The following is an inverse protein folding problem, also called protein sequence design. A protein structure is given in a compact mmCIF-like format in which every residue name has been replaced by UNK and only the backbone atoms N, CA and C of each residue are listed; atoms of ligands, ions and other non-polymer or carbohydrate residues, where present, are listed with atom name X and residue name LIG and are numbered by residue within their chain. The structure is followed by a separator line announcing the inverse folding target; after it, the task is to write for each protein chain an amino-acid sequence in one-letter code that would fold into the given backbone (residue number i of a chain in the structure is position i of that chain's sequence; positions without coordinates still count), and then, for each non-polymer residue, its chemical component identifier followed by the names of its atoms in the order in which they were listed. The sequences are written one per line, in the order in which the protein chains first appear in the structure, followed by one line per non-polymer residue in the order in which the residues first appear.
data_IF_488079920978
#
_entry.id   IF_488079920978
#
_cell.length_a   1.000
_cell.length_b   1.000
_cell.length_c   1.000
_cell.angle_alpha   90.00
_cell.angle_beta   90.00
_cell.angle_gamma   90.00
#
_symmetry.space_group_name_H-M   'P 1'
#
loop_
_entity.id
_entity.type
_entity.pdbx_description
1 polymer ?
#
# COMPACT_ATOMS: atom_id res chain seq x y z
N UNK A 1 30.75 17.03 -18.05
CA UNK A 1 29.78 17.71 -16.79
C UNK A 1 28.45 16.66 -16.88
N UNK A 2 28.20 15.68 -16.51
CA UNK A 2 26.34 15.59 -16.98
C UNK A 2 25.64 16.38 -16.29
N UNK A 3 24.74 17.02 -17.02
CA UNK A 3 23.80 17.86 -16.56
C UNK A 3 22.99 17.14 -15.55
N UNK A 4 22.67 17.39 -13.64
CA UNK A 4 22.33 17.76 -13.35
C UNK A 4 20.85 17.62 -13.03
N UNK A 5 20.03 16.37 -13.09
CA UNK A 5 18.69 16.47 -12.80
C UNK A 5 18.36 17.35 -11.67
N UNK A 6 17.22 17.99 -11.62
CA UNK A 6 16.67 18.70 -10.42
C UNK A 6 16.10 17.60 -10.07
N UNK A 7 17.59 17.19 -8.62
CA UNK A 7 16.33 16.71 -7.58
C UNK A 7 15.54 17.91 -6.81
N UNK A 8 14.08 17.41 -6.61
CA UNK A 8 13.89 18.12 -5.90
C UNK A 8 14.03 18.13 -4.42
N UNK A 9 15.35 18.73 -3.70
CA UNK A 9 15.54 19.02 -2.29
C UNK A 9 14.83 19.60 -1.37
N UNK A 10 13.36 19.11 -1.76
CA UNK A 10 12.23 19.56 -0.74
C UNK A 10 12.41 18.70 -0.26
N UNK A 11 12.56 18.69 1.11
CA UNK A 11 12.41 17.73 2.74
C UNK A 11 11.56 17.11 2.23
N UNK A 12 10.72 15.10 1.88
CA UNK A 12 9.94 14.95 1.92
C UNK A 12 9.25 14.66 0.43
N UNK A 13 9.55 14.99 -0.48
CA UNK A 13 9.16 14.92 -1.99
C UNK A 13 9.13 13.33 -2.19
N UNK A 14 9.15 13.01 -3.41
CA UNK A 14 8.67 11.43 -3.68
C UNK A 14 9.78 11.79 -5.28
N UNK A 15 10.64 11.22 -5.63
CA UNK A 15 11.35 11.24 -6.53
C UNK A 15 11.30 10.06 -7.57
N UNK A 16 11.31 10.42 -8.47
CA UNK A 16 11.39 8.73 -9.59
C UNK A 16 9.80 8.23 -10.14
N UNK A 17 9.55 9.02 -8.82
CA UNK A 17 7.67 7.87 -8.98
C UNK A 17 7.31 7.45 -10.39
N UNK A 18 7.54 6.36 -10.49
CA UNK A 18 6.49 5.61 -11.64
C UNK A 18 5.24 4.63 -11.43
N UNK A 19 4.42 5.15 -12.34
CA UNK A 19 3.15 4.63 -12.33
C UNK A 19 2.30 4.10 -13.81
N UNK A 20 2.17 3.12 -13.59
CA UNK A 20 2.31 1.78 -14.15
C UNK A 20 0.44 1.34 -14.44
N UNK A 21 -0.10 1.36 -15.39
CA UNK A 21 -1.62 0.40 -15.78
C UNK A 21 -1.69 -0.42 -16.88
N UNK A 22 -1.92 -1.55 -17.24
CA UNK A 22 -2.32 -2.66 -18.36
C UNK A 22 -3.09 -2.10 -19.59
N UNK A 23 -2.13 -2.23 -20.87
CA UNK A 23 -2.26 -1.62 -21.72
C UNK A 23 -3.12 -2.66 -22.31
N UNK A 24 -4.43 -2.11 -22.20
CA UNK A 24 -5.57 -2.33 -23.00
C UNK A 24 -5.31 -2.84 -24.47
N UNK A 25 -4.81 -1.99 -25.23
CA UNK A 25 -4.54 -1.63 -26.41
C UNK A 25 -3.45 -2.29 -26.97
N UNK A 26 -2.56 -3.51 -26.98
CA UNK A 26 -1.87 -4.14 -27.31
C UNK A 26 -1.91 -4.03 -28.47
N UNK A 27 -1.24 -3.92 -29.72
CA UNK A 27 -0.90 -3.68 -30.85
C UNK A 27 0.92 -4.71 -30.98
N UNK A 28 1.09 -4.78 -32.25
CA UNK A 28 2.19 -5.06 -32.55
C UNK A 28 3.27 -4.02 -32.96
N UNK A 29 2.99 -2.46 -33.06
CA UNK A 29 3.59 -1.47 -32.68
C UNK A 29 3.91 -0.86 -31.33
N UNK A 30 2.50 -0.93 -30.18
CA UNK A 30 3.25 -0.91 -29.01
C UNK A 30 2.73 -2.56 -28.10
N UNK A 31 4.01 -3.44 -27.98
CA UNK A 31 3.84 -4.70 -27.83
C UNK A 31 4.00 -4.60 -26.14
N UNK A 32 3.76 -3.63 -25.47
CA UNK A 32 4.32 -3.02 -24.11
C UNK A 32 2.69 -3.44 -23.32
N UNK A 33 3.12 -4.16 -22.32
CA UNK A 33 1.94 -4.85 -21.53
C UNK A 33 1.29 -3.79 -20.71
N UNK A 34 2.49 -3.07 -20.41
CA UNK A 34 2.30 -1.88 -19.24
C UNK A 34 2.24 -0.52 -19.75
N UNK A 35 1.90 0.31 -19.51
CA UNK A 35 1.61 2.22 -19.63
C UNK A 35 1.89 2.74 -18.82
N UNK A 36 2.81 4.13 -18.86
CA UNK A 36 2.92 5.13 -17.72
C UNK A 36 1.36 5.84 -18.10
N UNK A 37 1.51 6.10 -16.44
CA UNK A 37 -0.04 6.52 -16.12
C UNK A 37 0.42 8.60 -16.47
N UNK A 38 0.04 9.12 -16.69
CA UNK A 38 0.18 10.76 -16.81
C UNK A 38 -0.40 11.57 -15.87
N UNK A 39 0.93 12.34 -15.36
CA UNK A 39 1.08 13.26 -14.18
C UNK A 39 -0.02 13.77 -13.74
N UNK A 40 -1.20 14.43 -14.61
CA UNK A 40 -2.29 14.89 -14.71
C UNK A 40 -3.83 14.23 -14.62
N UNK A 41 -3.11 13.01 -14.28
CA UNK A 41 -4.67 11.91 -13.98
C UNK A 41 -5.01 12.04 -12.67
N UNK A 42 -6.47 11.92 -12.46
CA UNK A 42 -6.74 11.59 -11.10
C UNK A 42 -6.43 10.36 -10.59
N UNK A 43 -6.52 9.19 -11.05
CA UNK A 43 -5.24 7.70 -10.54
C UNK A 43 -4.19 8.13 -9.93
N UNK A 44 -3.19 9.32 -10.87
CA UNK A 44 -1.75 9.11 -10.23
C UNK A 44 -2.06 10.40 -9.27
N UNK A 45 -2.13 11.27 -9.60
CA UNK A 45 -2.37 12.39 -8.64
C UNK A 45 -2.97 12.17 -6.89
N UNK A 46 -4.10 11.12 -7.28
CA UNK A 46 -4.64 10.40 -6.11
C UNK A 46 -3.84 9.86 -5.20
N UNK A 47 -3.07 8.38 -5.99
CA UNK A 47 -2.27 7.33 -5.52
C UNK A 47 -0.79 8.32 -4.88
N UNK A 48 -0.20 9.39 -5.86
CA UNK A 48 0.84 9.76 -5.13
C UNK A 48 0.75 10.86 -3.96
N UNK A 49 -0.55 11.65 -3.73
CA UNK A 49 -1.05 12.00 -2.01
C UNK A 49 -1.10 10.61 -1.10
N UNK A 50 -1.53 9.67 -1.46
CA UNK A 50 -2.00 8.40 -0.60
C UNK A 50 -0.48 8.02 -0.30
N UNK A 51 0.31 7.52 -1.21
CA UNK A 51 1.66 6.97 -0.91
C UNK A 51 2.32 8.31 -0.25
N UNK A 52 2.39 8.95 -0.33
CA UNK A 52 3.10 10.31 0.49
C UNK A 52 2.48 10.45 2.14
N UNK A 53 1.40 10.44 2.15
CA UNK A 53 0.89 9.80 2.99
C UNK A 53 1.50 8.42 3.87
N UNK A 54 1.41 7.40 3.28
CA UNK A 54 1.59 6.04 3.27
C UNK A 54 2.99 6.61 4.08
N UNK A 55 4.15 6.91 3.35
CA UNK A 55 5.57 7.08 3.70
C UNK A 55 5.70 8.49 5.18
N UNK A 56 5.29 9.19 5.40
CA UNK A 56 4.88 9.93 6.47
C UNK A 56 4.67 8.94 7.44
N UNK A 57 3.82 8.44 7.36
CA UNK A 57 3.00 7.50 8.55
C UNK A 57 4.46 6.65 8.64
N UNK A 58 5.68 5.83 8.39
CA UNK A 58 6.54 5.56 8.40
C UNK A 58 7.83 6.35 9.15
N UNK A 59 7.77 7.49 8.16
CA UNK A 59 8.43 8.91 8.73
C UNK A 59 8.73 9.62 9.72
N UNK A 60 7.69 9.25 10.55
CA UNK A 60 7.12 9.50 11.93
C UNK A 60 7.79 9.10 12.89
N UNK A 61 7.98 9.55 14.08
CA UNK A 61 9.16 8.95 15.23
C UNK A 61 8.29 7.81 15.61
N UNK A 62 6.91 7.63 15.93
CA UNK A 62 6.23 6.19 15.92
C UNK A 62 6.10 5.02 14.90
N UNK A 63 6.53 5.79 13.73
CA UNK A 63 6.69 5.15 12.39
C UNK A 63 8.06 4.35 12.41
N UNK A 64 8.52 4.89 12.68
CA UNK A 64 10.16 4.77 12.86
C UNK A 64 10.50 3.86 13.71
N UNK A 65 10.08 4.10 15.15
CA UNK A 65 10.39 3.20 16.00
C UNK A 65 9.52 1.56 15.96
N UNK A 66 7.99 1.62 15.38
CA UNK A 66 7.76 0.43 14.85
C UNK A 66 8.49 -0.54 13.51
N UNK A 67 8.79 0.28 12.98
CA UNK A 67 9.48 -0.32 11.97
C UNK A 67 11.22 -1.34 12.20
N UNK A 68 11.18 -0.38 13.21
CA UNK A 68 12.51 -0.80 14.05
C UNK A 68 12.66 -1.98 15.10
N UNK A 69 11.32 -1.92 15.54
CA UNK A 69 10.99 -3.25 16.20
C UNK A 69 10.61 -4.66 15.27
N UNK A 70 9.45 -4.16 14.27
CA UNK A 70 9.46 -4.60 13.38
C UNK A 70 10.53 -5.68 12.78
N UNK A 71 11.86 -4.83 12.23
CA UNK A 71 12.72 -5.53 11.47
C UNK A 71 13.69 -6.49 12.41
N UNK A 72 13.85 -5.71 13.85
CA UNK A 72 14.15 -6.61 15.11
C UNK A 72 13.56 -8.19 15.15
N UNK A 73 12.65 -7.97 15.28
CA UNK A 73 11.38 -9.54 15.58
C UNK A 73 11.84 -10.54 14.65
N UNK A 74 11.75 -9.92 12.99
CA UNK A 74 12.07 -10.71 11.61
C UNK A 74 13.56 -10.98 11.71
N UNK A 75 14.37 -10.61 11.94
CA UNK A 75 15.58 -10.50 12.20
C UNK A 75 16.25 -11.73 12.95
N UNK A 76 15.68 -11.54 14.54
CA UNK A 76 15.52 -12.56 15.65
C UNK A 76 15.19 -13.72 15.31
N UNK A 77 13.25 -14.00 14.89
CA UNK A 77 13.04 -14.66 14.11
C UNK A 77 14.03 -15.63 13.34
N UNK A 78 14.28 -14.98 12.22
CA UNK A 78 15.40 -15.31 11.36
C UNK A 78 16.49 -16.50 12.18
N UNK A 79 17.12 -16.14 12.80
CA UNK A 79 18.09 -16.56 13.50
C UNK A 79 18.08 -17.77 14.23
N UNK A 80 16.58 -17.68 15.08
CA UNK A 80 15.92 -18.51 16.16
C UNK A 80 16.10 -19.72 14.82
N UNK A 81 15.34 -19.72 14.22
CA UNK A 81 14.79 -20.60 13.31
C UNK A 81 15.77 -21.58 12.69
N UNK A 82 16.98 -20.44 12.32
CA UNK A 82 18.13 -20.76 11.85
C UNK A 82 18.01 -21.20 10.33
N UNK A 83 16.72 -20.78 9.67
CA UNK A 83 16.02 -20.98 8.21
C UNK A 83 17.11 -20.19 6.64
N UNK A 84 16.81 -19.02 7.77
CA UNK A 84 17.33 -17.92 7.13
C UNK A 84 18.69 -17.03 7.87
N UNK A 85 19.71 -16.61 7.28
CA UNK A 85 20.57 -16.07 7.76
C UNK A 85 20.74 -15.05 7.01
N UNK A 86 19.99 -13.75 8.10
CA UNK A 86 20.24 -11.72 7.99
C UNK A 86 21.81 -11.61 7.24
N UNK A 87 22.02 -11.04 6.45
CA UNK A 87 23.21 -10.40 5.70
C UNK A 87 24.16 -9.05 6.51
N UNK A 88 23.25 -8.22 7.77
CA UNK A 88 23.30 -7.45 8.19
C UNK A 88 23.68 -7.46 9.68
N UNK A 89 24.16 -6.13 10.10
CA UNK A 89 23.91 -6.46 12.18
C UNK A 89 22.55 -5.80 12.58
N UNK A 90 21.94 -6.55 13.05
CA UNK A 90 20.94 -6.84 14.05
C UNK A 90 20.94 -5.20 15.25
N UNK A 91 21.38 -5.05 15.38
CA UNK A 91 22.52 -3.60 16.44
C UNK A 91 22.56 -2.78 15.61
N UNK A 92 21.90 -2.12 13.99
CA UNK A 92 21.96 -1.08 13.19
C UNK A 92 20.59 -1.06 12.39
N UNK A 93 19.72 -1.72 13.85
CA UNK A 93 18.13 -1.84 12.75
C UNK A 93 17.72 -0.28 11.98
N UNK A 94 17.83 0.78 13.36
CA UNK A 94 17.63 2.19 13.60
C UNK A 94 18.21 2.55 11.95
N UNK A 95 19.45 2.34 11.87
CA UNK A 95 20.53 3.12 10.78
C UNK A 95 19.30 2.48 9.65
N UNK A 96 19.46 1.00 9.07
CA UNK A 96 18.19 0.43 8.14
C UNK A 96 17.31 0.70 7.83
N UNK A 97 16.43 1.24 9.42
CA UNK A 97 15.16 2.00 8.57
C UNK A 97 15.11 3.71 7.97
N UNK A 98 16.37 3.87 8.75
CA UNK A 98 16.65 5.67 8.20
C UNK A 98 17.32 5.34 6.60
N UNK A 99 18.01 4.58 6.35
CA UNK A 99 18.23 4.36 5.23
C UNK A 99 17.23 3.68 3.98
N UNK A 100 16.44 3.12 4.53
CA UNK A 100 15.32 2.55 3.80
C UNK A 100 14.55 3.61 3.46
N UNK A 101 13.97 4.11 4.31
CA UNK A 101 12.60 5.20 4.33
C UNK A 101 13.32 6.90 3.30
N UNK A 102 15.10 7.02 3.36
CA UNK A 102 15.42 7.65 2.63
C UNK A 102 15.52 7.17 0.88
N UNK A 103 15.67 5.89 0.93
CA UNK A 103 15.57 5.18 -0.12
C UNK A 103 14.23 5.04 -1.33
N UNK A 104 13.72 5.34 0.25
CA UNK A 104 11.98 5.22 -1.00
C UNK A 104 11.99 6.56 -1.50
N UNK A 105 12.37 7.86 -0.48
CA UNK A 105 12.16 8.68 -1.37
C UNK A 105 13.05 8.99 -2.17
N UNK A 106 14.14 8.65 -2.49
CA UNK A 106 15.29 9.02 -3.57
C UNK A 106 14.52 8.11 -5.22
N UNK A 107 14.05 6.79 -4.70
CA UNK A 107 13.30 5.97 -6.09
C UNK A 107 12.38 4.96 -5.90
N UNK A 108 11.30 5.66 -5.29
CA UNK A 108 10.16 4.83 -5.23
C UNK A 108 9.90 3.56 -5.67
N UNK A 109 9.28 2.52 -5.51
CA UNK A 109 9.13 1.58 -6.18
C UNK A 109 7.95 1.77 -7.24
N UNK A 110 8.62 0.75 -8.08
CA UNK A 110 7.20 0.90 -9.63
C UNK A 110 5.70 0.69 -8.74
N UNK A 111 5.29 1.27 -9.10
CA UNK A 111 3.82 1.18 -8.91
C UNK A 111 2.80 0.42 -9.95
N UNK A 112 1.92 -0.61 -9.79
CA UNK A 112 1.17 -0.62 -10.74
C UNK A 112 -0.26 -0.60 -10.21
N UNK A 113 -1.15 -0.19 -11.36
CA UNK A 113 -2.41 -0.35 -10.88
C UNK A 113 -3.20 -1.54 -11.77
N UNK A 114 -3.78 -3.06 -11.01
CA UNK A 114 -3.50 -3.94 -11.45
C UNK A 114 -4.95 -4.57 -10.88
N UNK A 115 -5.31 -5.68 -11.65
CA UNK A 115 -6.22 -6.78 -10.55
C UNK A 115 -5.62 -7.60 -9.59
N UNK A 116 -5.78 -7.42 -8.28
CA UNK A 116 -5.64 -7.83 -7.22
C UNK A 116 -6.47 -9.50 -7.12
N UNK A 117 -7.52 -9.53 -7.57
CA UNK A 117 -8.15 -10.86 -7.84
C UNK A 117 -9.91 -10.54 -6.63
N UNK A 118 -9.64 -10.15 -5.56
CA UNK A 118 -10.45 -9.62 -4.51
C UNK A 118 -10.27 -7.95 -4.02
N UNK A 119 -11.77 -7.68 -4.20
CA UNK A 119 -12.33 -6.21 -3.91
C UNK A 119 -11.65 -6.11 -2.40
N UNK A 120 -11.17 -6.77 -1.26
CA UNK A 120 -10.69 -6.77 -0.44
C UNK A 120 -9.35 -6.26 -0.06
N UNK A 121 -8.46 -6.83 -0.86
CA UNK A 121 -7.36 -6.45 -1.10
C UNK A 121 -6.98 -5.47 -1.91
N UNK A 122 -6.24 -3.98 -1.29
CA UNK A 122 -6.40 -2.78 -1.86
C UNK A 122 -4.66 -2.63 -2.43
N UNK A 123 -4.31 -3.64 -2.35
CA UNK A 123 -2.16 -3.50 -2.07
C UNK A 123 -1.89 -4.71 -2.22
N UNK A 124 -0.94 -4.83 -2.74
CA UNK A 124 0.02 -6.14 -2.88
C UNK A 124 1.35 -5.69 -3.00
N UNK A 125 2.66 -6.32 -2.39
CA UNK A 125 3.94 -6.54 -2.85
C UNK A 125 4.38 -6.94 -3.19
N UNK A 126 5.14 -7.52 -4.70
CA UNK A 126 6.06 -8.33 -5.02
C UNK A 126 7.37 -8.35 -5.29
N UNK A 127 8.45 -9.20 -4.79
CA UNK A 127 9.52 -8.77 -4.94
C UNK A 127 10.18 -9.23 -5.98
N UNK A 128 10.85 -8.51 -7.05
CA UNK A 128 11.86 -8.67 -8.20
C UNK A 128 13.28 -9.42 -7.62
N UNK A 129 13.31 -10.35 -8.16
CA UNK A 129 14.44 -11.58 -8.19
C UNK A 129 15.67 -11.15 -9.06
N UNK A 130 16.66 -11.07 -8.53
CA UNK A 130 17.94 -11.58 -9.41
C UNK A 130 18.26 -10.18 -10.18
N UNK A 131 17.46 -8.79 -9.71
CA UNK A 131 17.97 -7.55 -10.47
C UNK A 131 18.86 -6.47 -9.53
N UNK A 132 17.86 -6.91 -7.92
CA UNK A 132 19.12 -5.81 -7.03
C UNK A 132 20.27 -6.90 -6.67
N UNK A 133 21.14 -6.45 -6.12
CA UNK A 133 22.21 -7.01 -5.70
C UNK A 133 22.62 -7.14 -4.42
N UNK A 134 21.50 -6.72 -3.80
CA UNK A 134 21.18 -7.21 -2.33
C UNK A 134 22.08 -6.47 -1.06
N UNK A 135 22.65 -6.09 -1.59
CA UNK A 135 23.50 -4.81 -1.02
C UNK A 135 22.74 -3.82 0.17
N UNK A 136 22.98 -4.15 1.26
CA UNK A 136 22.14 -3.27 2.23
C UNK A 136 22.29 -1.66 2.36
N UNK A 137 23.40 -1.34 1.89
CA UNK A 137 23.77 0.20 1.95
C UNK A 137 23.76 0.49 0.65
N UNK A 138 23.11 -0.12 -0.55
CA UNK A 138 23.05 0.20 -2.07
C UNK A 138 21.17 -0.32 -2.15
N UNK A 139 20.37 -0.20 -1.61
CA UNK A 139 19.34 -0.59 -1.86
C UNK A 139 18.83 0.05 -3.12
N UNK A 140 17.92 -0.02 -4.10
CA UNK A 140 17.25 -0.01 -4.84
C UNK A 140 16.16 -0.23 -4.65
N UNK A 141 15.38 0.47 -4.46
CA UNK A 141 13.68 -0.17 -4.29
C UNK A 141 13.07 -0.56 -5.18
N UNK A 142 13.41 0.01 -6.03
CA UNK A 142 12.43 0.47 -7.79
C UNK A 142 12.89 -1.02 -8.48
N UNK A 143 13.96 -1.65 -8.29
CA UNK A 143 15.01 -3.19 -8.29
C UNK A 143 14.73 -4.08 -7.39
N UNK A 144 13.71 -3.90 -6.49
CA UNK A 144 13.82 -4.84 -5.39
C UNK A 144 12.06 -5.41 -5.46
N UNK A 145 11.31 -4.32 -5.70
CA UNK A 145 9.87 -4.67 -5.89
C UNK A 145 8.81 -3.99 -6.62
N UNK A 146 8.01 -4.29 -6.47
CA UNK A 146 6.73 -3.46 -7.07
C UNK A 146 5.79 -3.57 -6.03
N UNK A 147 5.22 -2.26 -6.02
CA UNK A 147 3.82 -1.98 -5.18
C UNK A 147 2.51 -2.08 -6.05
N UNK A 148 1.15 -3.29 -6.03
CA UNK A 148 0.50 -3.32 -6.93
C UNK A 148 -0.94 -2.62 -6.21
N UNK A 149 -1.31 -1.34 -6.51
CA UNK A 149 -2.84 -1.12 -6.32
C UNK A 149 -3.93 -1.90 -7.11
N UNK A 150 -4.97 -2.15 -5.87
CA UNK A 150 -6.45 -2.54 -6.69
C UNK A 150 -7.17 -1.58 -7.81
N UNK A 151 -6.94 -1.84 -9.14
CA UNK A 151 -7.51 -0.82 -10.28
C UNK A 151 -9.13 -0.73 -9.38
N UNK A 152 -9.88 -1.80 -9.30
CA UNK A 152 -11.51 -0.99 -8.74
C UNK A 152 -11.42 -0.44 -7.61
N UNK A 153 -10.83 0.00 -6.62
CA UNK A 153 -10.96 0.65 -5.49
C UNK A 153 -10.10 2.00 -6.07
N UNK A 154 -9.24 2.04 -6.82
CA UNK A 154 -8.56 2.98 -7.28
C UNK A 154 -9.76 3.78 -7.97
N UNK A 155 -10.72 3.27 -9.15
CA UNK A 155 -11.06 3.46 -9.59
C UNK A 155 -12.95 4.34 -8.66
N UNK A 156 -12.89 3.51 -7.51
CA UNK A 156 -14.20 4.10 -6.60
C UNK A 156 -13.36 4.95 -6.13
N UNK A 157 -12.22 5.27 -5.90
CA UNK A 157 -11.65 6.74 -5.35
C UNK A 157 -11.71 7.94 -5.65
N UNK A 158 -11.03 7.52 -6.91
CA UNK A 158 -11.46 8.53 -8.74
C UNK A 158 -12.64 9.44 -8.50
N UNK A 159 -13.57 8.21 -8.61
CA UNK A 159 -15.48 8.48 -8.89
C UNK A 159 -15.79 9.40 -7.08
N UNK A 160 -15.44 9.18 -6.39
CA UNK A 160 -15.78 9.41 -4.80
C UNK A 160 -15.37 10.96 -5.23
N UNK A 161 -14.20 11.42 -5.82
CA UNK A 161 -13.18 12.57 -5.44
C UNK A 161 -13.87 13.46 -6.85
N UNK A 162 -14.34 13.18 -7.78
CA UNK A 162 -14.96 13.61 -8.85
C UNK A 162 -16.55 14.42 -8.56
N UNK A 163 -17.20 13.68 -8.18
CA UNK A 163 -18.75 13.91 -6.79
C UNK A 163 -18.26 14.46 -5.99
N UNK A 164 -17.36 14.91 -5.51
CA UNK A 164 -16.67 15.40 -4.12
C UNK A 164 -16.60 17.35 -4.69
N UNK A 165 -16.34 17.04 -6.11
CA UNK A 165 -15.94 18.25 -7.07
C UNK A 165 -17.57 18.86 -7.26
N UNK A 166 -18.16 18.20 -7.90
CA UNK A 166 -19.29 18.85 -8.39
C UNK A 166 -20.22 19.49 -7.62
N UNK A 167 -20.35 19.07 -6.58
CA UNK A 167 -21.13 19.62 -5.41
C UNK A 167 -20.77 21.08 -5.46
N UNK A 168 -19.59 21.29 -5.56
CA UNK A 168 -19.52 23.07 -5.43
C UNK A 168 -19.76 23.90 -6.05
N UNK A 169 -20.33 23.46 -7.45
CA UNK A 169 -20.49 23.71 -8.62
C UNK A 169 -22.19 24.16 -8.71
N UNK A 170 -23.16 23.87 -8.16
CA UNK A 170 -24.49 24.32 -8.03
C UNK A 170 -25.32 23.27 -8.11
N UNK A 171 -26.96 23.43 -6.98
CA UNK A 171 -27.87 22.77 -7.18
C UNK A 171 -28.37 21.37 -7.42
N UNK A 172 -28.78 20.63 -6.09
CA UNK A 172 -29.20 19.76 -6.48
C UNK A 172 -29.05 18.69 -5.22
N UNK A 173 -30.48 18.38 -4.65
CA UNK A 173 -31.44 17.56 -3.01
C UNK A 173 -30.15 16.67 -2.54
N UNK A 174 -30.07 17.01 -1.43
CA UNK A 174 -29.07 15.88 -0.59
C UNK A 174 -29.35 14.60 -0.34
N UNK A 175 -28.59 13.79 -1.02
CA UNK A 175 -28.80 12.12 -1.32
C UNK A 175 -28.43 11.87 0.25
N UNK A 176 -29.17 11.16 0.82
CA UNK A 176 -28.83 10.94 2.31
C UNK A 176 -28.16 9.45 2.31
N UNK A 177 -26.15 9.67 1.89
CA UNK A 177 -25.24 8.33 2.22
C UNK A 177 -24.00 9.89 2.28
N UNK A 178 -23.03 9.19 3.12
CA UNK A 178 -22.16 10.17 3.36
C UNK A 178 -21.15 10.77 2.24
N UNK A 179 -21.07 12.18 3.16
CA UNK A 179 -20.86 13.20 1.85
C UNK A 179 -19.92 13.07 0.97
N UNK A 180 -20.02 13.28 0.02
CA UNK A 180 -18.81 12.32 -1.56
C UNK A 180 -17.40 12.91 -0.88
N UNK A 181 -17.37 14.04 -0.57
CA UNK A 181 -15.70 14.22 0.27
C UNK A 181 -15.19 13.38 1.28
N UNK A 182 -16.57 12.94 2.58
CA UNK A 182 -15.78 11.75 3.49
C UNK A 182 -15.27 10.76 2.90
N UNK A 183 -15.83 10.25 2.19
CA UNK A 183 -15.62 8.89 1.33
C UNK A 183 -14.47 9.26 0.48
N UNK A 184 -14.62 10.06 0.09
CA UNK A 184 -12.74 10.42 -0.84
C UNK A 184 -12.01 10.43 -0.08
N UNK A 185 -12.15 11.36 1.54
CA UNK A 185 -11.07 11.23 2.23
C UNK A 185 -10.76 9.91 2.85
N UNK A 186 -11.68 9.05 3.33
CA UNK A 186 -11.45 7.50 3.52
C UNK A 186 -10.78 7.07 2.76
N UNK A 187 -11.13 6.67 1.54
CA UNK A 187 -10.36 6.07 0.39
C UNK A 187 -8.62 6.72 1.02
N UNK A 188 -8.34 7.90 1.06
CA UNK A 188 -6.87 8.41 0.82
C UNK A 188 -6.75 8.27 2.07
N UNK A 189 -6.96 7.94 3.33
CA UNK A 189 -6.26 7.37 4.38
C UNK A 189 -6.51 6.17 4.25
N UNK A 190 -7.22 4.78 3.64
CA UNK A 190 -7.07 3.57 3.66
C UNK A 190 -6.24 3.33 2.17
N UNK A 191 -5.84 3.84 1.41
CA UNK A 191 -5.09 3.94 0.17
C UNK A 191 -3.14 4.00 1.38
N UNK A 192 -3.38 4.92 1.57
CA UNK A 192 -2.10 5.85 2.49
C UNK A 192 -1.99 4.83 3.33
N UNK A 193 -2.60 3.84 4.40
CA UNK A 193 -2.49 2.77 5.50
C UNK A 193 -1.84 1.98 4.89
N UNK A 194 -2.82 1.43 3.01
CA UNK A 194 -2.23 0.21 2.50
C UNK A 194 -0.67 0.13 1.91
N UNK A 195 -0.61 1.67 1.66
CA UNK A 195 0.86 1.87 0.83
C UNK A 195 1.58 1.63 2.22
N UNK A 196 1.48 2.43 3.63
CA UNK A 196 2.54 1.79 4.86
C UNK A 196 2.41 0.55 5.04
N UNK A 197 1.48 -0.31 5.34
CA UNK A 197 1.27 -1.61 5.04
C UNK A 197 2.45 -2.57 3.69
N UNK A 198 2.05 -2.25 2.71
CA UNK A 198 2.89 -2.95 1.78
C UNK A 198 4.72 -2.32 1.73
N UNK A 199 4.66 -1.29 2.07
CA UNK A 199 6.16 -1.10 2.85
C UNK A 199 6.66 -1.71 3.29
N UNK A 200 5.71 -1.59 4.72
CA UNK A 200 6.88 -3.30 5.51
C UNK A 200 7.25 -4.70 5.14
N UNK A 201 6.31 -4.70 3.82
CA UNK A 201 6.81 -6.06 2.94
C UNK A 201 8.05 -5.54 2.59
N UNK A 202 7.99 -4.72 1.64
CA UNK A 202 9.24 -4.29 0.88
C UNK A 202 10.20 -3.67 1.73
N UNK A 203 10.10 -3.82 3.39
CA UNK A 203 11.40 -3.56 4.51
C UNK A 203 11.70 -5.14 4.32
N UNK A 204 10.83 -5.93 4.82
CA UNK A 204 11.09 -7.38 4.71
C UNK A 204 12.20 -8.06 3.46
N UNK A 205 11.92 -7.39 2.16
CA UNK A 205 12.23 -7.53 1.10
C UNK A 205 13.94 -6.65 0.72
N UNK A 206 14.15 -5.36 1.47
CA UNK A 206 14.76 -5.17 1.74
C UNK A 206 16.12 -5.74 2.86
N UNK A 207 15.89 -5.74 3.71
CA UNK A 207 16.58 -6.72 5.18
C UNK A 207 16.57 -7.96 4.51
N UNK A 208 16.23 -8.56 3.49
CA UNK A 208 16.15 -10.31 2.87
C UNK A 208 17.90 -9.99 1.75
N UNK A 209 17.67 -8.87 1.32
CA UNK A 209 18.70 -8.36 0.34
C UNK A 209 18.26 -9.22 -0.84
N UNK A 210 16.48 -8.74 -1.04
CA UNK A 210 16.20 -9.25 -1.94
C UNK A 210 16.10 -10.57 -2.60
N UNK A 211 16.22 -11.72 -1.66
CA UNK A 211 15.99 -13.14 -1.65
C UNK A 211 14.94 -13.75 -1.68
N UNK A 212 14.20 -14.78 -2.24
CA UNK A 212 13.31 -14.92 -2.66
C UNK A 212 13.50 -16.60 -2.58
N UNK A 213 13.20 -16.84 -1.05
CA UNK A 213 13.37 -18.10 -0.63
C UNK A 213 12.08 -17.95 0.91
N UNK A 214 11.46 -19.35 1.15
CA UNK A 214 10.41 -19.28 1.68
C UNK A 214 10.95 -18.62 3.09
N UNK A 215 12.14 -19.08 3.52
CA UNK A 215 12.25 -18.30 4.99
C UNK A 215 12.65 -16.84 4.84
N UNK A 216 13.15 -16.72 3.70
CA UNK A 216 13.80 -15.26 3.48
C UNK A 216 12.31 -13.96 3.85
N UNK A 217 10.97 -14.55 3.61
CA UNK A 217 9.91 -13.69 4.10
C UNK A 217 9.66 -13.38 5.86
N UNK A 218 8.53 -12.80 6.15
CA UNK A 218 7.92 -12.15 7.36
C UNK A 218 7.70 -13.95 8.02
N UNK A 219 8.35 -13.97 9.39
CA UNK A 219 8.16 -15.54 10.31
C UNK A 219 6.57 -15.65 11.04
N UNK A 220 6.16 -16.59 10.65
CA UNK A 220 4.85 -16.74 10.84
C UNK A 220 4.51 -16.10 12.08
N UNK A 221 5.32 -16.19 13.01
CA UNK A 221 5.09 -15.50 14.55
C UNK A 221 5.48 -14.16 14.65
N UNK A 222 5.32 -13.57 13.51
CA UNK A 222 5.21 -12.10 13.28
C UNK A 222 4.12 -11.55 11.99
N UNK A 223 3.07 -11.81 12.71
CA UNK A 223 1.64 -11.36 12.05
C UNK A 223 0.61 -11.13 13.12
N UNK A 224 -0.26 -10.56 12.64
CA UNK A 224 -1.41 -10.03 13.75
C UNK A 224 -2.81 -10.36 12.57
N UNK A 225 -3.83 -10.91 13.76
CA UNK A 225 -4.94 -11.33 12.29
C UNK A 225 -4.54 -12.23 11.53
N UNK A 226 -4.00 -13.43 11.96
CA UNK A 226 -3.34 -14.73 10.98
C UNK A 226 -5.17 -15.30 10.51
N UNK A 227 -5.36 -14.62 8.82
CA UNK A 227 -6.13 -15.38 8.27
C UNK A 227 -5.84 -16.08 7.25
N UNK A 228 -4.70 -17.04 7.76
CA UNK A 228 -4.33 -17.82 6.77
C UNK A 228 -3.47 -18.07 5.63
N UNK A 229 -2.26 -16.71 5.54
CA UNK A 229 -1.67 -16.96 4.23
C UNK A 229 -0.80 -18.30 4.06
N UNK A 230 -1.02 -19.76 3.45
CA UNK A 230 -0.13 -20.36 2.96
C UNK A 230 -0.10 -20.14 2.09
N UNK A 231 1.66 -20.02 1.55
CA UNK A 231 2.54 -20.46 0.41
C UNK A 231 2.61 -21.66 -0.21
N UNK A 232 1.99 -21.75 -1.23
CA UNK A 232 2.27 -23.01 -1.74
C UNK A 232 3.41 -23.56 -2.75
N UNK A 233 4.08 -24.03 -1.66
CA UNK A 233 5.73 -24.22 -2.42
C UNK A 233 6.17 -25.92 -1.82
N UNK A 234 5.37 -26.68 -2.54
CA UNK A 234 6.19 -28.31 -2.32
C UNK A 234 4.73 -28.96 -1.70
N UNK A 235 5.54 -30.02 -1.03
CA UNK A 235 4.71 -30.89 -0.91
C UNK A 235 4.47 -30.99 1.06
N UNK A 236 4.90 -29.30 1.23
CA UNK A 236 4.31 -28.66 2.61
C UNK A 236 3.92 -27.49 2.50
N UNK A 237 2.87 -27.12 2.38
CA UNK A 237 2.14 -25.82 2.71
C UNK A 237 3.12 -24.53 4.14
N UNK A 238 3.64 -24.78 3.97
CA UNK A 238 4.36 -23.44 4.85
C UNK A 238 3.51 -21.86 4.63
N UNK A 239 3.06 -21.73 6.32
CA UNK A 239 2.47 -20.70 6.47
C UNK A 239 4.01 -19.38 6.32
N UNK A 240 3.72 -18.07 6.07
CA UNK A 240 4.21 -17.08 6.20
C UNK A 240 3.63 -15.81 7.46
N UNK A 241 4.43 -15.41 7.90
CA UNK A 241 3.46 -14.06 8.99
C UNK A 241 3.55 -12.86 7.87
N UNK A 242 2.44 -11.80 8.69
CA UNK A 242 1.76 -10.70 8.05
C UNK A 242 2.30 -9.46 8.04
N UNK A 243 3.89 -8.76 7.88
CA UNK A 243 4.43 -7.94 8.47
C UNK A 243 3.71 -6.49 8.25
N UNK A 244 3.38 -6.42 7.41
CA UNK A 244 1.94 -4.86 7.49
C UNK A 244 1.18 -5.08 8.42
N UNK A 245 0.11 -6.16 8.64
CA UNK A 245 -0.39 -6.64 9.96
C UNK A 245 -0.09 -5.92 11.36
N UNK A 246 1.22 -6.34 11.21
CA UNK A 246 2.02 -6.40 12.82
C UNK A 246 2.11 -5.05 12.77
N UNK A 247 2.48 -4.34 12.09
CA UNK A 247 2.57 -2.73 11.78
C UNK A 247 2.01 -2.32 12.05
N UNK A 248 0.43 -2.46 11.22
CA UNK A 248 -0.65 -1.95 11.62
C UNK A 248 -1.43 -1.93 13.21
N UNK A 249 -1.22 -3.00 13.63
CA UNK A 249 -1.80 -3.16 14.85
C UNK A 249 -0.99 -2.63 15.87
N UNK A 250 0.48 -2.76 15.73
CA UNK A 250 1.31 -1.70 16.34
C UNK A 250 1.18 -0.83 16.62
N UNK A 251 0.91 0.13 15.90
CA UNK A 251 0.89 1.44 15.55
C UNK A 251 -0.58 1.63 15.53
N UNK A 252 -1.88 1.40 15.17
CA UNK A 252 -3.02 2.07 15.17
C UNK A 252 -4.13 1.06 16.44
N UNK A 253 -3.17 0.24 16.98
CA UNK A 253 -3.91 -0.80 17.97
C UNK A 253 -4.94 -1.92 17.43
N UNK A 254 -4.96 -2.34 15.96
CA UNK A 254 -5.35 -3.19 15.38
C UNK A 254 -5.40 -3.07 14.05
N UNK A 255 -6.16 -3.78 13.07
CA UNK A 255 -5.97 -4.39 11.71
C UNK A 255 -7.10 -3.29 10.84
N UNK A 256 -6.83 -2.75 9.67
CA UNK A 256 -7.07 -1.86 9.13
C UNK A 256 -7.81 -2.84 7.73
N UNK A 257 -9.48 -3.16 7.63
CA UNK A 257 -9.97 -4.29 6.80
C UNK A 257 -10.98 -3.46 6.21
N UNK A 258 -10.98 -4.01 4.90
CA UNK A 258 -12.34 -3.65 4.16
C UNK A 258 -13.54 -4.50 4.33
N UNK A 259 -14.36 -4.02 4.98
CA UNK A 259 -16.15 -4.12 4.86
C UNK A 259 -16.87 -3.69 4.12
N UNK A 260 -17.76 -4.10 3.64
CA UNK A 260 -19.10 -3.85 3.62
C UNK A 260 -20.06 -3.38 4.59
N UNK A 261 -20.68 -2.42 4.35
CA UNK A 261 -21.98 -1.59 5.26
C UNK A 261 -23.16 -2.16 3.93
N UNK A 262 -23.81 -3.10 4.45
CA UNK A 262 -25.08 -3.85 3.32
C UNK A 262 -26.05 -2.12 3.21
N UNK A 263 -25.77 -1.21 3.61
CA UNK A 263 -26.85 0.01 3.91
C UNK A 263 -26.22 0.77 3.08
N UNK A 264 -24.61 0.77 2.56
CA UNK A 264 -24.17 1.92 1.80
C UNK A 264 -24.10 1.45 0.67
N UNK A 265 -23.25 1.88 -0.59
CA UNK A 265 -23.33 1.35 -1.59
C UNK A 265 -22.64 0.33 -2.13
N UNK A 266 -21.76 -0.41 -3.40
CA UNK A 266 -20.75 -1.12 -3.54
C UNK A 266 -19.32 -0.96 -3.49
N UNK A 267 -19.55 1.17 -3.66
CA UNK A 267 -18.15 1.67 -4.05
C UNK A 267 -18.24 2.50 -2.77
N UNK A 268 -18.67 2.08 -1.25
CA UNK A 268 -17.88 2.60 -0.02
C UNK A 268 -16.47 2.27 -0.09
N UNK A 269 -15.78 3.60 1.01
CA UNK A 269 -14.78 3.22 1.92
C UNK A 269 -15.30 2.69 3.14
N UNK A 270 -14.42 1.29 2.92
CA UNK A 270 -14.69 0.58 4.11
C UNK A 270 -14.55 1.12 5.56
N UNK A 271 -15.44 0.72 6.27
CA UNK A 271 -15.28 0.68 7.89
C UNK A 271 -14.19 -0.58 8.64
N UNK A 272 -13.57 -0.43 9.62
CA UNK A 272 -12.38 -1.37 10.32
C UNK A 272 -13.16 -1.34 11.29
N UNK A 273 -13.33 -3.29 12.12
CA UNK A 273 -13.57 -2.74 13.76
C UNK A 273 -12.14 -2.91 14.15
N UNK A 274 -12.52 -2.39 14.94
CA UNK A 274 -11.89 -2.68 16.18
C UNK A 274 -10.64 -1.29 16.55
N UNK A 275 -10.61 -0.46 15.84
CA UNK A 275 -8.74 0.62 15.03
C UNK A 275 -9.40 1.08 17.03
N UNK A 276 -8.24 1.34 17.69
CA UNK A 276 -8.30 2.21 18.87
C UNK A 276 -8.62 3.33 18.82
N UNK A 277 -9.45 4.55 19.94
CA UNK A 277 -9.18 5.64 19.56
C UNK A 277 -8.52 6.52 19.18
N UNK A 278 -7.19 6.10 19.37
CA UNK A 278 -6.13 6.88 19.13
C UNK A 278 -5.46 7.47 17.86
N UNK A 279 -6.30 7.07 17.03
CA UNK A 279 -5.59 7.19 15.67
C UNK A 279 -5.85 8.76 15.34
N UNK A 280 -6.17 9.90 15.84
CA UNK A 280 -6.34 11.13 15.60
C UNK A 280 -4.87 11.67 16.14
N UNK A 281 -4.95 11.23 17.79
CA UNK A 281 -3.48 11.22 18.36
C UNK A 281 -2.62 10.92 16.92
N UNK A 282 -2.21 9.34 16.91
CA UNK A 282 -1.34 9.23 15.83
C UNK A 282 -1.22 10.12 14.58
N UNK A 283 -1.67 10.43 14.17
CA UNK A 283 -1.58 11.53 12.94
C UNK A 283 -1.52 12.67 13.67
N UNK A 284 -1.92 13.30 14.68
CA UNK A 284 -1.65 14.74 15.30
C UNK A 284 -0.14 14.36 15.62
N UNK A 285 0.34 13.41 16.03
CA UNK A 285 1.75 13.19 16.07
C UNK A 285 2.45 12.63 14.76
N UNK A 286 1.77 12.60 13.79
CA UNK A 286 2.72 12.43 12.55
C UNK A 286 2.72 13.59 11.97
N UNK A 287 2.34 14.93 12.96
CA UNK A 287 2.17 16.00 12.22
C UNK A 287 0.93 16.48 10.83
N UNK A 288 0.03 15.45 11.14
CA UNK A 288 -0.97 16.02 9.59
C UNK A 288 -2.01 16.32 11.08
N UNK A 289 -2.87 17.76 10.24
CA UNK A 289 -3.94 17.80 10.99
C UNK A 289 -4.88 16.62 10.60
N UNK A 290 -5.59 16.31 11.65
CA UNK A 290 -6.89 15.40 11.96
C UNK A 290 -7.96 16.08 10.97
N UNK A 291 -7.98 17.12 10.80
CA UNK A 291 -8.85 17.60 10.19
C UNK A 291 -8.88 17.24 8.54
N UNK A 292 -8.02 16.67 8.35
CA UNK A 292 -7.52 16.00 6.90
C UNK A 292 -8.54 14.60 6.44
N UNK A 293 -8.73 13.93 8.00
CA UNK A 293 -9.78 13.01 7.60
C UNK A 293 -11.20 12.46 8.84
N UNK A 294 -11.91 11.91 8.07
CA UNK A 294 -12.86 11.67 9.06
C UNK A 294 -13.01 10.95 10.33
N UNK A 295 -12.73 11.64 11.65
CA UNK A 295 -12.97 10.55 12.51
C UNK A 295 -13.74 10.80 13.56
N UNK A 296 -14.05 9.58 14.31
CA UNK A 296 -13.71 8.60 14.21
C UNK A 296 -14.07 8.20 13.13
N UNK A 297 -13.08 7.03 12.64
CA UNK A 297 -13.59 6.13 11.18
C UNK A 297 -15.32 5.48 11.91
N UNK A 298 -15.87 4.93 10.47
CA UNK A 298 -16.83 4.62 11.28
C UNK A 298 -16.02 2.67 11.72
N UNK A 299 -16.29 2.85 12.88
CA UNK A 299 -16.37 1.16 13.18
C UNK A 299 -17.38 0.33 13.27
N UNK A 300 -17.46 -0.72 13.34
CA UNK A 300 -18.46 -1.57 14.00
C UNK A 300 -18.58 -2.00 15.05
N UNK A 301 -18.48 -0.81 15.97
CA UNK A 301 -18.51 -1.26 17.59
C UNK A 301 -17.30 -1.53 18.21
N UNK A 302 -16.92 -2.36 19.54
CA UNK A 302 -15.55 -2.15 19.82
C UNK A 302 -15.46 -3.84 20.02
N UNK A 303 -14.43 -4.38 19.23
CA UNK A 303 -13.60 -5.26 19.41
C UNK A 303 -14.55 -6.79 18.63
N UNK A 304 -14.90 -6.93 17.78
CA UNK A 304 -15.93 -7.49 17.01
C UNK A 304 -15.20 -8.83 16.71
N UNK A 305 -15.03 -10.02 17.44
CA UNK A 305 -14.55 -11.32 16.87
C UNK A 305 -15.41 -11.87 15.17
N UNK A 306 -14.33 -12.41 14.61
CA UNK A 306 -15.07 -13.40 13.43
C UNK A 306 -16.33 -13.85 13.35
N UNK A 307 -16.80 -14.10 14.30
CA UNK A 307 -18.26 -15.06 14.70
C UNK A 307 -19.23 -13.79 14.62
N UNK A 308 -19.12 -12.92 15.53
CA UNK A 308 -20.05 -11.53 15.32
C UNK A 308 -19.87 -11.06 14.30
N UNK A 309 -18.93 -10.96 13.31
CA UNK A 309 -18.84 -10.37 12.27
C UNK A 309 -19.88 -11.14 11.21
N UNK A 310 -19.68 -12.29 11.15
CA UNK A 310 -20.71 -12.96 10.20
C UNK A 310 -22.28 -12.69 11.09
N UNK A 311 -22.25 -13.02 12.34
CA UNK A 311 -23.75 -12.65 13.01
C UNK A 311 -24.52 -11.35 12.56
N UNK A 312 -23.48 -10.54 12.53
CA UNK A 312 -24.14 -9.05 12.47
C UNK A 312 -24.33 -8.83 10.29
N UNK A 313 -24.13 -9.44 9.69
CA UNK A 313 -23.80 -9.38 8.20
C UNK A 313 -22.64 -8.74 7.96
N UNK A 314 -21.65 -8.09 8.41
CA UNK A 314 -20.17 -7.18 8.34
C UNK A 314 -19.64 -8.56 7.08
N UNK A 315 -19.89 -8.08 6.05
CA UNK A 315 -18.99 -9.11 5.17
C UNK A 315 -17.46 -8.26 4.78
N UNK A 316 -16.50 -9.23 4.65
CA UNK A 316 -15.41 -8.72 3.90
C UNK A 316 -16.24 -8.95 2.48
N UNK A 317 -15.79 -7.64 1.58
CA UNK A 317 -15.96 -7.49 0.28
C UNK A 317 -15.82 -8.67 -0.63
N UNK A 318 -14.51 -9.34 -0.30
CA UNK A 318 -14.61 -10.93 -0.90
C UNK A 318 -15.06 -11.84 -0.19
N UNK A 319 -16.24 -11.71 0.51
CA UNK A 319 -16.98 -13.13 0.80
C UNK A 319 -17.94 -13.28 -0.09
N UNK A 320 -17.90 -14.35 -0.90
CA UNK A 320 -18.65 -15.05 -1.95
C UNK A 320 -19.89 -15.64 -1.15
N UNK A 321 -20.33 -15.76 -0.03
CA UNK A 321 -21.97 -16.30 0.20
C UNK A 321 -22.95 -15.34 -0.21
N UNK A 322 -23.20 -14.42 -1.95
CA UNK A 322 -24.24 -14.21 -2.41
C UNK A 322 -23.44 -15.33 -4.07
N UNK A 323 -24.34 -16.64 -4.57
CA UNK A 323 -24.52 -17.28 -5.17
C UNK A 323 -23.65 -17.16 -6.60
N UNK A 324 -22.54 -18.58 -6.20
CA UNK A 324 -22.36 -19.45 -7.30
C UNK A 324 -20.79 -19.92 -7.03
N UNK A 325 -20.79 -21.09 -6.63
CA UNK A 325 -19.17 -22.32 -6.51
C UNK A 325 -18.46 -21.46 -6.56
N UNK A 326 -17.73 -20.68 -5.67
CA UNK A 326 -16.22 -20.23 -6.26
C UNK A 326 -15.40 -22.11 -6.71
N UNK A 327 -14.94 -21.40 -8.24
CA UNK A 327 -14.36 -22.53 -8.61
C UNK A 327 -12.98 -23.17 -7.57
N UNK A 328 -12.87 -24.56 -7.35
CA UNK A 328 -11.62 -24.88 -6.75
C UNK A 328 -10.66 -23.88 -7.07
N UNK A 329 -9.80 -23.42 -6.36
CA UNK A 329 -8.64 -23.08 -6.74
C UNK A 329 -8.64 -21.65 -5.87
N UNK A 330 -9.69 -21.15 -5.37
CA UNK A 330 -9.71 -19.84 -4.61
C UNK A 330 -9.17 -19.91 -2.99
N UNK A 331 -9.18 -21.02 -2.61
CA UNK A 331 -8.07 -21.11 -1.51
C UNK A 331 -7.01 -21.20 -1.69
N UNK A 332 -5.77 -20.70 -2.78
CA UNK A 332 -5.03 -21.30 -3.15
C UNK A 332 -4.29 -19.74 -3.80
N UNK A 333 -4.66 -18.54 -3.14
CA UNK A 333 -4.19 -17.38 -3.45
C UNK A 333 -2.57 -17.18 -3.28
N UNK A 334 -1.99 -18.26 -4.27
CA UNK A 334 -0.65 -17.79 -4.85
C UNK A 334 -1.06 -16.33 -5.39
N UNK A 335 -0.76 -14.89 -4.23
CA UNK A 335 -0.48 -13.67 -5.21
C UNK A 335 0.81 -14.12 -6.21
N UNK A 336 0.12 -14.34 -7.64
CA UNK A 336 0.90 -14.59 -8.59
C UNK A 336 1.65 -13.80 -9.00
N UNK A 337 3.02 -14.93 -9.28
CA UNK A 337 3.57 -14.33 -10.03
C UNK A 337 3.47 -13.84 -11.63
N UNK A 338 3.42 -12.30 -11.62
CA UNK A 338 3.14 -11.48 -12.72
C UNK A 338 4.62 -11.57 -13.25
N UNK A 339 4.84 -12.66 -14.30
CA UNK A 339 5.56 -12.99 -14.81
C UNK A 339 6.25 -11.36 -15.33
N UNK A 340 7.25 -10.64 -14.71
CA UNK A 340 8.37 -9.44 -14.58
C UNK A 340 9.04 -9.49 -16.01
N UNK A 341 8.14 -9.91 -17.01
CA UNK A 341 9.09 -9.47 -18.24
C UNK A 341 9.32 -8.44 -18.52
N UNK A 342 10.44 -7.81 -18.51
CA UNK A 342 10.91 -6.96 -18.95
C UNK A 342 10.34 -5.88 -19.61
N UNK A 343 8.98 -4.96 -19.31
CA UNK A 343 9.10 -3.81 -20.09
C UNK A 343 9.93 -3.13 -20.31
N UNK A 344 10.41 -3.23 -21.59
CA UNK A 344 11.01 -2.63 -22.58
C UNK A 344 10.45 -1.44 -22.89
N UNK A 345 10.18 -0.33 -22.41
CA UNK A 345 9.81 0.79 -23.08
C UNK A 345 10.10 1.93 -22.15
N UNK A 346 10.17 3.69 -22.88
CA UNK A 346 11.17 4.22 -21.90
C UNK A 346 9.45 5.00 -21.30
N UNK A 347 9.70 4.79 -20.35
CA UNK A 347 8.71 4.55 -19.13
C UNK A 347 8.52 6.48 -18.21
N UNK A 348 7.80 7.14 -18.71
CA UNK A 348 7.67 8.68 -17.72
C UNK A 348 7.93 8.22 -16.03
N UNK A 349 8.76 8.56 -15.73
CA UNK A 349 9.11 9.04 -14.25
C UNK A 349 8.93 10.51 -13.78
N UNK A 350 8.62 10.70 -12.64
CA UNK A 350 7.79 11.96 -12.07
C UNK A 350 9.00 12.01 -11.05
N UNK A 351 9.28 13.27 -10.96
CA UNK A 351 9.54 14.00 -9.25
C UNK A 351 8.51 14.92 -8.98
N UNK A 352 7.81 14.99 -7.39
CA UNK A 352 6.80 15.19 -7.37
C UNK A 352 7.68 15.91 -5.82
N UNK A 353 6.97 16.96 -5.79
CA UNK A 353 7.53 17.76 -4.35
C UNK A 353 7.18 17.94 -3.04
N UNK A 354 6.87 18.05 -2.54
CA UNK A 354 6.48 17.49 -1.00
C UNK A 354 5.03 18.61 -0.88
N UNK A 355 5.29 19.79 -1.12
CA UNK A 355 3.97 20.84 -1.33
C UNK A 355 3.25 20.20 -2.18
N UNK A 356 3.16 20.20 -3.19
CA UNK A 356 2.14 19.31 -4.23
C UNK A 356 1.64 18.13 -3.66
N UNK A 357 2.41 17.08 -2.63
CA UNK A 357 2.19 15.75 -2.27
C UNK A 357 1.22 15.84 -0.94
N UNK A 358 1.08 17.23 -0.09
CA UNK A 358 0.77 17.39 1.07
C UNK A 358 -0.97 18.19 0.68
N UNK A 359 -1.22 18.19 -0.52
CA UNK A 359 -2.45 18.55 -0.91
C UNK A 359 -3.34 17.27 -1.20
N UNK A 360 -4.36 16.92 -0.43
CA UNK A 360 -5.67 16.22 -0.49
C UNK A 360 -6.50 16.54 -2.07
N UNK A 361 -5.99 16.17 -3.09
CA UNK A 361 -6.26 16.71 -4.33
C UNK A 361 -8.00 16.20 -4.24
N UNK A 362 -8.84 17.62 -4.29
CA UNK A 362 -10.11 17.56 -4.17
C UNK A 362 -10.46 17.11 -5.81
N UNK A 363 -9.44 17.99 -6.99
CA UNK A 363 -9.53 18.34 -8.26
C UNK A 363 -8.33 17.59 -8.65
N UNK A 364 -8.24 17.14 -10.24
CA UNK A 364 -7.20 16.79 -10.43
C UNK A 364 -6.44 17.80 -11.14
N UNK A 365 -6.14 18.74 -10.92
CA UNK A 365 -5.43 20.04 -11.09
C UNK A 365 -3.79 18.74 -10.97
N UNK A 366 -2.99 18.62 -12.29
CA UNK A 366 -1.66 17.98 -12.33
C UNK A 366 -0.85 18.40 -10.69
N UNK A 367 -0.65 17.51 -10.43
CA UNK A 367 0.36 18.18 -9.73
C UNK A 367 1.73 18.27 -10.28
N UNK A 368 2.27 18.95 -9.61
CA UNK A 368 3.42 19.84 -10.61
C UNK A 368 4.54 19.08 -10.62
N UNK A 369 4.26 17.85 -11.46
CA UNK A 369 5.69 16.76 -11.43
C UNK A 369 6.40 17.12 -12.86
N UNK A 370 7.73 16.67 -12.00
CA UNK A 370 8.85 17.52 -13.74
C UNK A 370 9.33 15.74 -13.87
N UNK A 371 9.38 15.61 -15.26
CA UNK A 371 9.29 14.40 -15.85
C UNK A 371 10.79 14.23 -15.94
N UNK A 372 11.12 13.11 -15.14
CA UNK A 372 12.81 12.54 -15.19
C UNK A 372 13.52 12.21 -16.83
N UNK A 373 14.48 12.72 -17.03
CA UNK A 373 14.59 12.29 -18.69
C UNK A 373 15.15 10.79 -18.53
#
# INVERSE_FOLDING_TARGET
MPRGEPLYTSANGINRLLMLVRNRNRTPQNPSEWISIEENSWEFTLLASAVNIGIEILEAAEGRRTLERLGCLIVQEWHRTRRYQFGGNIHLMRDYVEHFLSALRADFPTIQIGDLGNPDCLGATERITGVWDGVLTRFKPKLAVIVTFNKERVANMVEAAKRSNVRTAGQGQPEPTSRPLDRHKNFQFMFAATAAHELCHAFVAYLSGGRDTDYSYTPPTVSHLDLGYTVPHGEEDQSTGESGRWFENALFGGSLEFYRNPQDDDRQASFSPGLSSNLPEVLTRIGRDSLWFVFPLATVGTGVTARQRAERGIRSLGSTQARGVLPAGTANLRYMQAQGRRSTGPFRMYNVSAQELRRIPTDPRPLRAVRVA
#
